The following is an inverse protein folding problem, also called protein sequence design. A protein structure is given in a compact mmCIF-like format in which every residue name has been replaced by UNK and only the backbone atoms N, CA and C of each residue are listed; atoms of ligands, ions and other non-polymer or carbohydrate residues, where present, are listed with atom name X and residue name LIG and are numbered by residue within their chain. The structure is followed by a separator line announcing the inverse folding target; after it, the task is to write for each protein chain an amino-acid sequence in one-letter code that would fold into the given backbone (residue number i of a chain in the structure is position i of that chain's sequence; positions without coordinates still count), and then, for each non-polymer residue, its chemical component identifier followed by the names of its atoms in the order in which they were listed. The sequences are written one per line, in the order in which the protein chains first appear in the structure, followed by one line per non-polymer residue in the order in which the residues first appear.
data_IF_396509237625
#
_entry.id   IF_396509237625
#
_cell.length_a   1.000
_cell.length_b   1.000
_cell.length_c   1.000
_cell.angle_alpha   90.00
_cell.angle_beta   90.00
_cell.angle_gamma   90.00
#
_symmetry.space_group_name_H-M   'P 1'
#
loop_
_entity.id
_entity.type
_entity.pdbx_description
1 polymer ?
#
# COMPACT_ATOMS: atom_id res chain seq x y z
N UNK A 1 -21.17 -0.02 2.28
CA UNK A 1 -20.48 -1.59 2.47
C UNK A 1 -19.04 -0.61 2.15
N UNK A 2 -18.18 -1.36 3.23
CA UNK A 2 -16.83 -1.19 3.54
C UNK A 2 -16.33 -1.87 2.21
N UNK A 3 -15.35 -1.55 1.15
CA UNK A 3 -14.71 -2.07 0.61
C UNK A 3 -13.40 -2.48 0.71
N UNK A 4 -12.49 -3.80 0.05
CA UNK A 4 -11.25 -4.36 0.24
C UNK A 4 -10.17 -3.20 0.72
N UNK A 5 -9.99 -2.25 -0.38
CA UNK A 5 -9.01 -1.26 -0.51
C UNK A 5 -9.70 -0.29 1.28
N UNK A 6 -10.47 -0.04 1.55
CA UNK A 6 -11.16 0.38 2.90
C UNK A 6 -10.53 0.13 4.26
N UNK A 7 -10.86 -1.18 3.88
CA UNK A 7 -10.30 -2.54 5.09
C UNK A 7 -8.53 -2.46 5.51
N UNK A 8 -8.83 -2.28 4.29
CA UNK A 8 -6.41 -2.16 3.94
C UNK A 8 -6.26 -0.89 4.49
N UNK A 9 -6.96 0.02 3.89
CA UNK A 9 -6.46 1.35 4.27
C UNK A 9 -6.38 1.81 5.85
N UNK A 10 -7.58 1.47 6.41
CA UNK A 10 -7.86 1.76 7.96
C UNK A 10 -6.85 0.80 8.65
N UNK A 11 -6.85 -0.24 8.40
CA UNK A 11 -5.52 -1.13 9.00
C UNK A 11 -4.44 -0.14 8.96
N UNK A 12 -4.28 0.05 7.78
CA UNK A 12 -2.69 0.68 7.69
C UNK A 12 -2.50 2.33 8.16
N UNK A 13 -3.94 3.08 8.85
CA UNK A 13 -4.03 3.91 9.22
C UNK A 13 -3.63 4.01 10.55
N UNK A 14 -4.14 2.75 11.01
CA UNK A 14 -4.03 2.16 12.56
C UNK A 14 -2.86 1.91 12.71
N UNK A 15 -2.20 1.33 12.07
CA UNK A 15 -1.23 0.99 12.47
C UNK A 15 0.12 1.67 12.51
N UNK A 16 0.17 2.98 11.71
CA UNK A 16 1.02 3.96 11.16
C UNK A 16 0.59 5.37 11.27
N UNK A 17 -0.33 6.20 12.35
CA UNK A 17 -0.78 7.65 12.67
C UNK A 17 -0.20 8.71 11.69
N UNK A 18 1.34 8.38 11.79
CA UNK A 18 2.28 9.33 10.96
C UNK A 18 2.30 9.20 9.41
N UNK A 19 1.08 8.26 9.04
CA UNK A 19 1.05 7.80 7.42
C UNK A 19 0.27 8.60 6.82
N UNK A 20 0.29 9.36 5.50
CA UNK A 20 -0.61 9.59 4.72
C UNK A 20 -1.41 8.41 3.76
N UNK A 21 -2.55 7.55 4.58
CA UNK A 21 -2.90 6.62 3.62
C UNK A 21 -4.48 6.80 2.99
N UNK A 22 -4.59 6.66 1.54
CA UNK A 22 -5.56 6.27 0.85
C UNK A 22 -6.14 5.66 0.55
N UNK A 23 -7.16 4.98 0.34
CA UNK A 23 -7.97 3.94 0.26
C UNK A 23 -8.29 4.04 -1.52
N UNK A 24 -7.20 5.17 -2.30
CA UNK A 24 -7.22 5.07 -3.91
C UNK A 24 -6.60 5.78 -4.45
N UNK A 25 -6.24 5.60 -6.09
CA UNK A 25 -4.82 6.02 -6.54
C UNK A 25 -4.85 7.61 -6.28
N UNK A 26 -3.53 7.75 -6.13
CA UNK A 26 -3.04 9.30 -5.66
C UNK A 26 -2.07 9.43 -5.79
N UNK A 27 -1.94 10.95 -7.02
CA UNK A 27 -0.32 11.63 -7.00
C UNK A 27 0.30 11.40 -5.58
N UNK A 28 1.43 11.61 -5.77
CA UNK A 28 2.75 11.85 -4.88
C UNK A 28 2.15 13.50 -4.66
N UNK A 29 2.66 13.63 -2.99
CA UNK A 29 2.11 15.15 -2.58
C UNK A 29 3.26 16.16 -2.54
N UNK A 30 3.51 16.93 -3.16
CA UNK A 30 4.60 17.99 -3.48
C UNK A 30 5.67 18.43 -2.35
N UNK A 31 5.12 17.74 -0.75
CA UNK A 31 5.75 18.44 -0.02
C UNK A 31 5.73 16.88 0.90
N UNK A 32 6.37 15.47 0.48
CA UNK A 32 6.27 14.55 1.30
C UNK A 32 7.54 14.85 3.12
N UNK A 33 6.83 15.22 3.84
CA UNK A 33 7.62 15.62 5.22
C UNK A 33 9.18 14.41 5.26
N UNK A 34 9.94 14.12 5.85
CA UNK A 34 11.22 13.85 6.53
C UNK A 34 10.19 12.47 6.84
N UNK A 35 10.72 11.24 7.27
CA UNK A 35 10.53 10.38 7.32
C UNK A 35 8.83 9.74 7.53
N UNK A 36 7.90 10.29 6.74
CA UNK A 36 6.54 10.25 6.26
C UNK A 36 6.75 9.50 4.89
N UNK A 37 5.78 8.92 5.17
CA UNK A 37 5.09 7.78 3.96
C UNK A 37 3.66 8.24 3.60
N UNK A 38 3.52 8.47 1.94
CA UNK A 38 1.92 8.37 1.54
C UNK A 38 1.89 6.76 0.86
N UNK A 39 0.96 6.31 1.49
CA UNK A 39 0.43 4.79 1.03
C UNK A 39 -0.64 4.76 0.33
N UNK A 40 -1.17 4.37 -1.06
CA UNK A 40 -2.75 4.22 -1.52
C UNK A 40 -2.50 2.86 -2.24
N UNK A 41 -3.94 2.52 -1.56
CA UNK A 41 -4.09 1.38 -1.76
C UNK A 41 -5.89 1.45 -2.84
N UNK A 42 -5.52 0.65 -4.14
CA UNK A 42 -6.67 0.70 -4.98
C UNK A 42 -6.24 -0.45 -6.05
N UNK A 43 -7.62 -0.35 -6.55
CA UNK A 43 -7.57 -1.48 -7.63
C UNK A 43 -6.80 -1.22 -8.98
N UNK A 44 -5.95 -1.87 -9.42
CA UNK A 44 -5.15 -1.83 -10.73
C UNK A 44 -5.94 -2.49 -11.85
N UNK A 45 -6.61 -3.63 -11.75
CA UNK A 45 -6.93 -4.06 -12.79
C UNK A 45 -8.88 -5.29 -12.00
N UNK A 46 -9.70 -5.11 -13.06
CA UNK A 46 -10.82 -5.96 -12.98
C UNK A 46 -10.92 -6.31 -14.06
N UNK A 47 -11.24 -7.82 -14.52
CA UNK A 47 -11.39 -8.37 -15.57
C UNK A 47 -11.95 -9.93 -15.68
N UNK A 48 -13.16 -10.45 -16.17
CA UNK A 48 -13.70 -11.13 -16.38
C UNK A 48 -12.26 -12.57 -16.60
N UNK A 49 -12.46 -13.49 -16.02
CA UNK A 49 -11.61 -14.98 -16.24
C UNK A 49 -12.39 -15.96 -15.93
N UNK A 50 -13.31 -16.39 -17.30
CA UNK A 50 -14.09 -17.40 -17.65
C UNK A 50 -15.40 -17.46 -16.66
N UNK A 51 -15.45 -18.14 -15.64
CA UNK A 51 -16.29 -17.99 -15.35
C UNK A 51 -16.38 -17.14 -13.51
N UNK A 52 -14.88 -16.25 -13.19
CA UNK A 52 -14.86 -16.01 -12.44
C UNK A 52 -14.70 -14.35 -12.75
N UNK A 53 -14.22 -13.78 -11.74
CA UNK A 53 -13.85 -12.10 -12.20
C UNK A 53 -12.77 -11.88 -10.98
N UNK A 54 -11.56 -11.59 -11.23
CA UNK A 54 -10.42 -11.02 -11.39
C UNK A 54 -10.28 -10.19 -10.73
N UNK A 55 -9.80 -9.45 -9.46
CA UNK A 55 -9.71 -8.24 -9.32
C UNK A 55 -8.18 -7.82 -8.47
N UNK A 56 -7.44 -7.22 -8.82
CA UNK A 56 -6.08 -7.44 -8.62
C UNK A 56 -6.14 -6.03 -7.54
N UNK A 57 -5.77 -5.56 -6.36
CA UNK A 57 -4.96 -4.62 -5.84
C UNK A 57 -3.76 -4.11 -5.42
N UNK A 58 -3.42 -3.19 -5.53
CA UNK A 58 -2.33 -2.56 -5.31
C UNK A 58 -2.18 -1.54 -4.03
N UNK A 59 -1.20 -2.20 -3.22
CA UNK A 59 -0.50 -0.92 -2.38
C UNK A 59 0.62 -0.20 -2.69
N UNK A 60 0.68 0.89 -3.21
CA UNK A 60 1.44 2.00 -3.00
C UNK A 60 2.19 2.58 -2.35
N UNK A 61 3.57 2.58 -2.32
CA UNK A 61 3.91 3.43 -0.67
C UNK A 61 5.14 4.36 -1.72
N UNK A 62 4.80 5.63 -0.90
CA UNK A 62 5.98 6.58 -1.70
C UNK A 62 6.39 7.61 -0.25
N UNK A 63 7.59 7.57 -0.39
CA UNK A 63 8.72 7.68 0.73
C UNK A 63 9.13 9.24 0.07
N UNK A 64 9.87 10.20 0.66
CA UNK A 64 10.65 11.44 0.10
C UNK A 64 11.35 11.11 -1.26
N UNK A 65 11.00 12.32 -1.72
CA UNK A 65 11.74 12.32 -2.69
C UNK A 65 13.67 12.85 -2.98
N UNK A 66 13.95 11.48 -3.26
CA UNK A 66 15.67 12.15 -3.16
C UNK A 66 16.21 10.52 -3.82
N UNK A 67 16.93 10.37 -4.64
CA UNK A 67 18.09 9.40 -5.57
C UNK A 67 19.10 9.13 -4.20
N UNK A 68 18.66 9.12 -2.93
CA UNK A 68 19.81 8.57 -1.97
C UNK A 68 19.50 7.46 -1.05
N UNK A 69 20.89 6.64 -0.78
CA UNK A 69 20.63 5.67 0.46
C UNK A 69 19.44 6.01 1.31
N UNK A 70 19.83 7.23 1.69
CA UNK A 70 19.16 7.49 2.70
C UNK A 70 17.29 7.47 2.93
N UNK A 71 17.34 7.57 1.27
CA UNK A 71 15.55 8.08 1.04
C UNK A 71 14.96 6.68 0.69
N UNK A 72 16.00 5.30 0.28
CA UNK A 72 15.73 4.01 -0.15
C UNK A 72 15.22 3.27 1.06
N UNK A 73 16.70 4.35 2.32
CA UNK A 73 16.24 3.34 3.82
C UNK A 73 14.89 3.43 4.26
N UNK A 74 14.37 4.91 3.92
CA UNK A 74 13.42 5.66 4.50
C UNK A 74 12.30 4.82 4.04
N UNK A 75 12.48 4.50 2.67
CA UNK A 75 11.10 3.87 1.67
C UNK A 75 11.32 2.49 2.25
N UNK A 76 12.31 1.75 2.84
CA UNK A 76 12.14 0.62 2.92
C UNK A 76 11.48 0.07 4.42
N UNK A 77 12.01 1.48 5.07
CA UNK A 77 11.28 1.26 6.16
C UNK A 77 9.71 1.17 6.59
N UNK A 78 9.27 1.90 5.41
CA UNK A 78 7.81 2.70 5.70
C UNK A 78 7.66 0.82 4.44
N UNK A 79 8.24 0.17 3.89
CA UNK A 79 7.69 -0.74 3.20
C UNK A 79 7.43 -1.61 4.26
N UNK A 80 8.29 -2.31 5.12
CA UNK A 80 8.41 -2.73 6.06
C UNK A 80 7.45 -2.79 7.16
N UNK A 81 6.98 -1.11 7.48
CA UNK A 81 5.54 -1.51 8.35
C UNK A 81 4.39 -1.39 7.62
N UNK A 82 4.61 -0.68 6.62
CA UNK A 82 2.93 -1.73 5.80
C UNK A 82 2.90 -3.03 5.90
N UNK A 83 4.36 -3.99 5.30
CA UNK A 83 4.16 -5.36 5.02
C UNK A 83 3.61 -6.15 6.59
N UNK A 84 4.11 -5.19 7.80
CA UNK A 84 3.56 -5.95 8.96
C UNK A 84 2.20 -5.54 9.33
N UNK A 85 1.42 -4.34 8.79
CA UNK A 85 0.48 -4.38 9.13
C UNK A 85 -0.79 -4.67 8.21
N UNK A 86 -0.02 -4.97 7.28
CA UNK A 86 -0.49 -6.06 6.22
C UNK A 86 -1.57 -7.25 6.66
N UNK A 87 -0.39 -8.33 7.38
CA UNK A 87 0.25 -9.12 7.74
C UNK A 87 -0.82 -9.19 9.05
N UNK A 88 -1.08 -8.38 9.85
CA UNK A 88 -2.51 -8.04 10.93
C UNK A 88 -3.45 -8.16 10.53
N UNK A 89 -3.95 -8.25 8.87
CA UNK A 89 -5.58 -7.66 8.86
C UNK A 89 -6.10 -9.50 9.05
N UNK A 90 -7.17 -9.65 10.12
CA UNK A 90 -7.67 -11.10 10.49
C UNK A 90 -8.24 -11.55 9.04
N UNK A 91 -7.92 -12.76 8.83
CA UNK A 91 -9.16 -13.38 7.83
C UNK A 91 -8.11 -13.44 6.78
N UNK A 92 -7.29 -12.62 6.24
CA UNK A 92 -6.75 -12.70 5.14
C UNK A 92 -5.30 -13.66 5.54
N UNK A 93 -5.00 -14.32 4.34
CA UNK A 93 -3.83 -14.92 4.19
C UNK A 93 -2.85 -14.64 3.14
N UNK A 94 -1.87 -13.84 3.19
CA UNK A 94 -1.08 -13.28 2.47
C UNK A 94 0.00 -14.75 1.56
N UNK A 95 0.05 -14.09 0.26
CA UNK A 95 1.12 -15.00 -0.18
C UNK A 95 1.64 -13.92 -0.72
N UNK A 96 3.38 -14.15 -1.16
CA UNK A 96 4.28 -13.79 -2.26
C UNK A 96 3.70 -14.07 -3.65
N UNK A 97 3.90 -12.43 -4.27
CA UNK A 97 2.91 -12.90 -5.28
C UNK A 97 4.22 -13.25 -6.39
N UNK A 98 3.86 -13.83 -7.44
CA UNK A 98 4.84 -14.38 -8.54
C UNK A 98 5.24 -12.99 -9.48
N UNK A 99 6.40 -12.21 -9.36
CA UNK A 99 6.78 -10.99 -10.27
C UNK A 99 6.63 -11.50 -11.72
N UNK A 100 5.54 -11.00 -12.76
CA UNK A 100 5.70 -11.84 -13.56
C UNK A 100 6.80 -10.78 -14.62
N UNK A 101 8.05 -11.08 -14.63
CA UNK A 101 9.35 -10.66 -15.48
C UNK A 101 8.59 -10.45 -17.08
#
# INVERSE_FOLDING_TARGET
MTTHRQIIADQLKADNPGFIVKAFAASAPDNLGKGKAQVSVYRDSLRPNQNSLDSTLKVQVIANAGSTIAAEDDLDAALDQVILSLERIPGVNWTEGLLKV
#
